data_IF_103962011002
#
_entry.id   IF_103962011002
#
_cell.length_a   1.000
_cell.length_b   1.000
_cell.length_c   1.000
_cell.angle_alpha   90.00
_cell.angle_beta   90.00
_cell.angle_gamma   90.00
#
_symmetry.space_group_name_H-M   'P 1'
#
loop_
_entity.id
_entity.type
_entity.pdbx_description
1 polymer ?
#
# COMPACT_ATOMS: atom_id res chain seq x y z
N UNK A 1 60.00 15.51 -29.46
CA UNK A 1 59.12 16.28 -30.32
C UNK A 1 59.79 15.48 -31.80
N UNK A 2 60.87 14.21 -32.01
CA UNK A 2 61.00 14.28 -33.53
C UNK A 2 59.68 12.69 -33.76
N UNK A 3 59.64 12.11 -32.94
CA UNK A 3 58.88 10.61 -33.21
C UNK A 3 57.08 11.15 -33.62
N UNK A 4 57.17 12.52 -33.55
CA UNK A 4 55.25 12.56 -34.10
C UNK A 4 55.24 12.22 -35.22
N UNK A 5 56.27 12.61 -36.38
CA UNK A 5 55.96 12.48 -38.04
C UNK A 5 55.88 11.25 -38.22
N UNK A 6 56.47 10.01 -38.25
CA UNK A 6 56.69 8.59 -38.53
C UNK A 6 55.64 7.77 -38.07
N UNK A 7 54.66 8.67 -36.96
CA UNK A 7 53.59 7.83 -36.37
C UNK A 7 52.12 8.76 -37.13
N UNK A 8 52.26 9.72 -37.50
CA UNK A 8 51.24 10.01 -38.41
C UNK A 8 51.36 9.99 -39.94
N UNK A 9 52.37 9.55 -40.13
CA UNK A 9 52.61 9.23 -41.82
C UNK A 9 52.27 7.19 -42.13
N UNK A 10 52.19 6.33 -40.51
CA UNK A 10 51.96 5.16 -40.44
C UNK A 10 50.21 5.09 -40.30
N UNK A 11 50.10 6.34 -39.97
CA UNK A 11 48.76 6.22 -39.82
C UNK A 11 47.98 6.61 -40.79
N UNK A 12 48.14 7.52 -41.42
CA UNK A 12 47.57 7.72 -42.92
C UNK A 12 47.85 6.90 -44.03
N UNK A 13 48.78 5.99 -43.49
CA UNK A 13 48.81 5.15 -44.40
C UNK A 13 47.92 3.58 -44.46
N UNK A 14 47.95 3.23 -42.94
CA UNK A 14 47.05 2.56 -42.60
C UNK A 14 45.58 2.29 -42.58
N UNK A 15 45.16 3.96 -42.59
CA UNK A 15 44.08 4.86 -42.62
C UNK A 15 42.64 3.85 -43.96
N UNK A 16 43.22 3.37 -45.13
CA UNK A 16 42.49 3.15 -45.98
C UNK A 16 42.27 1.80 -45.75
N UNK A 17 43.12 1.16 -45.59
CA UNK A 17 43.46 -0.25 -44.93
C UNK A 17 42.05 -0.65 -43.85
N UNK A 18 42.48 0.29 -42.45
CA UNK A 18 41.34 0.17 -41.34
C UNK A 18 39.69 0.31 -42.05
N UNK A 19 39.61 1.23 -42.81
CA UNK A 19 38.12 1.69 -43.19
C UNK A 19 37.51 0.30 -44.25
N UNK A 20 38.60 -0.22 -45.25
CA UNK A 20 38.38 -1.38 -45.95
C UNK A 20 38.08 -2.34 -45.26
N UNK A 21 38.44 -2.89 -43.83
CA UNK A 21 38.12 -3.83 -43.08
C UNK A 21 37.08 -3.91 -42.37
N UNK A 22 37.15 -2.69 -41.78
CA UNK A 22 35.35 -1.97 -41.26
C UNK A 22 34.40 -2.33 -42.37
N UNK A 23 34.68 -1.93 -43.39
CA UNK A 23 33.86 -2.15 -44.99
C UNK A 23 33.40 -3.67 -45.23
N UNK A 24 34.42 -4.25 -44.93
CA UNK A 24 34.38 -5.78 -44.97
C UNK A 24 33.12 -6.82 -43.86
N UNK A 25 34.07 -5.95 -42.55
CA UNK A 25 33.38 -6.69 -41.48
C UNK A 25 31.30 -5.80 -41.62
N UNK A 26 31.53 -5.28 -41.44
CA UNK A 26 30.35 -4.54 -42.03
C UNK A 26 29.20 -5.44 -43.01
N UNK A 27 29.96 -6.03 -44.19
CA UNK A 27 29.23 -6.43 -45.54
C UNK A 27 29.77 -8.42 -44.87
N UNK A 28 30.26 -8.85 -44.39
CA UNK A 28 29.97 -9.83 -44.09
C UNK A 28 29.33 -9.97 -42.61
N UNK A 29 29.03 -9.14 -41.79
CA UNK A 29 28.18 -9.25 -40.63
C UNK A 29 26.66 -8.46 -41.03
N UNK A 30 25.91 -8.73 -41.71
CA UNK A 30 24.64 -8.01 -41.87
C UNK A 30 23.92 -7.81 -40.29
N UNK A 31 24.71 -7.64 -39.61
CA UNK A 31 24.28 -6.96 -38.04
C UNK A 31 24.10 -5.88 -38.12
N UNK A 32 22.92 -4.88 -37.64
CA UNK A 32 22.88 -3.49 -37.66
C UNK A 32 23.86 -3.10 -36.63
N UNK A 33 24.87 -2.78 -37.43
CA UNK A 33 25.99 -2.38 -36.66
C UNK A 33 26.08 -0.99 -35.73
N UNK A 34 26.68 -0.99 -34.26
CA UNK A 34 26.83 0.14 -33.59
C UNK A 34 25.71 1.94 -33.99
N UNK A 35 24.24 1.53 -34.31
CA UNK A 35 23.36 2.78 -34.75
C UNK A 35 22.90 2.82 -33.43
N UNK A 36 22.98 2.49 -32.04
CA UNK A 36 22.63 2.73 -31.10
C UNK A 36 24.12 3.05 -30.18
N UNK A 37 24.23 4.07 -29.60
CA UNK A 37 25.07 4.33 -28.79
C UNK A 37 25.37 3.25 -27.93
N UNK A 38 26.90 3.56 -26.71
CA UNK A 38 26.84 2.20 -26.11
C UNK A 38 26.71 1.69 -24.95
N UNK A 39 25.34 2.09 -25.49
CA UNK A 39 23.89 1.15 -24.14
C UNK A 39 22.87 0.91 -25.20
N UNK A 40 22.99 0.25 -25.56
CA UNK A 40 22.13 -0.62 -26.54
C UNK A 40 20.64 -1.50 -26.25
N UNK A 41 21.13 -1.80 -24.84
CA UNK A 41 19.94 -2.27 -23.99
C UNK A 41 19.97 -2.26 -22.89
N UNK A 42 18.63 -2.35 -21.50
CA UNK A 42 18.90 -2.36 -20.48
C UNK A 42 19.90 -3.05 -19.36
N UNK A 43 20.44 -4.41 -20.16
CA UNK A 43 21.10 -5.77 -19.46
C UNK A 43 22.26 -4.49 -19.88
N UNK A 44 22.64 -4.39 -20.37
CA UNK A 44 23.98 -3.26 -20.64
C UNK A 44 24.12 -1.78 -19.96
N UNK A 45 23.10 -1.23 -19.61
CA UNK A 45 22.78 -0.21 -18.42
C UNK A 45 22.96 -0.42 -17.22
N UNK A 46 22.10 -1.83 -16.35
CA UNK A 46 22.44 -2.52 -15.61
C UNK A 46 23.50 -3.34 -15.11
N UNK A 47 24.47 -3.61 -16.07
CA UNK A 47 26.07 -3.82 -15.68
C UNK A 47 27.05 -2.24 -15.24
N UNK A 48 26.48 -1.38 -16.03
CA UNK A 48 26.97 0.02 -16.11
C UNK A 48 27.03 0.25 -14.50
N UNK A 49 25.36 0.44 -13.98
CA UNK A 49 24.81 0.90 -12.74
C UNK A 49 25.94 -0.45 -11.33
N UNK A 50 26.08 -1.41 -11.93
CA UNK A 50 26.93 -2.55 -11.33
C UNK A 50 28.41 -1.91 -10.53
N UNK A 51 28.28 -1.42 -11.99
CA UNK A 51 29.90 -1.51 -12.05
C UNK A 51 30.58 -0.13 -11.53
N UNK A 52 29.38 0.86 -11.42
CA UNK A 52 29.30 2.17 -10.54
C UNK A 52 29.74 1.73 -8.90
N UNK A 53 28.36 1.18 -8.69
CA UNK A 53 28.54 0.86 -6.94
C UNK A 53 30.14 -0.16 -6.63
N UNK A 54 30.62 -0.43 -7.67
CA UNK A 54 31.81 -1.41 -7.10
C UNK A 54 32.64 -0.67 -6.53
N UNK A 55 32.74 0.65 -7.72
CA UNK A 55 33.81 1.72 -7.67
C UNK A 55 33.32 2.77 -6.77
N UNK A 56 32.69 2.97 -5.59
CA UNK A 56 31.86 3.50 -4.93
C UNK A 56 31.11 4.97 -5.17
N UNK A 57 31.03 4.88 -6.94
CA UNK A 57 30.43 5.80 -7.42
C UNK A 57 28.87 6.27 -7.05
N UNK A 58 28.39 4.54 -6.78
CA UNK A 58 26.28 4.72 -6.68
C UNK A 58 26.76 3.91 -5.44
N UNK A 59 26.03 4.41 -4.36
CA UNK A 59 25.63 3.85 -3.64
C UNK A 59 24.74 2.85 -3.49
N UNK A 60 24.48 1.43 -2.86
CA UNK A 60 23.77 0.52 -2.65
C UNK A 60 22.31 0.87 -2.55
N UNK A 61 21.87 1.87 -2.10
CA UNK A 61 20.54 1.81 -1.95
C UNK A 61 20.28 2.97 -3.45
N UNK A 62 21.04 3.65 -4.14
CA UNK A 62 21.12 4.49 -5.17
C UNK A 62 20.50 3.27 -6.54
N UNK A 63 21.58 2.58 -6.40
CA UNK A 63 21.70 1.86 -7.35
C UNK A 63 20.22 0.19 -7.26
N UNK A 64 19.90 -0.19 -6.30
CA UNK A 64 18.16 -0.69 -5.33
C UNK A 64 17.39 0.11 -6.51
N UNK A 65 17.35 1.54 -6.03
CA UNK A 65 15.89 2.48 -6.92
C UNK A 65 16.24 2.27 -7.73
N UNK A 66 17.70 2.51 -8.54
CA UNK A 66 17.81 1.97 -10.07
C UNK A 66 16.81 0.95 -10.44
N UNK A 67 17.32 0.02 -10.20
CA UNK A 67 16.69 -1.58 -10.60
C UNK A 67 15.29 -1.06 -10.20
N UNK A 68 14.84 -0.94 -9.37
CA UNK A 68 12.76 -0.75 -8.85
C UNK A 68 12.52 0.03 -10.23
N UNK A 69 13.08 1.17 -10.62
CA UNK A 69 12.85 1.73 -12.01
C UNK A 69 12.66 1.15 -12.93
N UNK A 70 13.42 0.16 -13.48
CA UNK A 70 13.50 -0.65 -14.53
C UNK A 70 12.44 -1.60 -14.40
N UNK A 71 12.39 -2.62 -13.36
CA UNK A 71 11.30 -3.24 -13.36
C UNK A 71 9.71 -2.62 -13.08
N UNK A 72 9.56 -1.15 -12.82
CA UNK A 72 8.22 -1.01 -12.67
C UNK A 72 7.70 -0.55 -14.31
N UNK A 73 8.24 -0.88 -15.33
CA UNK A 73 7.73 -1.40 -16.46
C UNK A 73 6.69 -2.85 -16.59
N UNK A 74 7.25 -3.51 -15.83
CA UNK A 74 7.49 -4.79 -15.79
C UNK A 74 6.00 -5.43 -14.78
N UNK A 75 5.59 -4.67 -13.36
CA UNK A 75 5.68 -5.21 -12.35
C UNK A 75 3.89 -4.56 -12.96
N UNK A 76 3.18 -5.07 -12.96
CA UNK A 76 1.28 -4.78 -12.83
C UNK A 76 0.84 -4.34 -11.52
N UNK A 77 -0.08 -3.43 -11.87
CA UNK A 77 -0.79 -2.68 -10.86
C UNK A 77 -1.60 -3.68 -9.80
N UNK A 78 -2.08 -4.69 -9.93
CA UNK A 78 -2.45 -5.67 -8.94
C UNK A 78 -1.27 -6.10 -7.91
N UNK A 79 -0.14 -5.60 -8.24
CA UNK A 79 1.28 -6.31 -7.27
C UNK A 79 1.41 -5.34 -6.23
N UNK A 80 0.73 -4.28 -6.08
CA UNK A 80 1.33 -3.35 -5.29
C UNK A 80 -0.13 -2.91 -5.07
N UNK A 81 -1.74 -3.15 -5.38
CA UNK A 81 -2.77 -2.73 -4.79
C UNK A 81 -2.65 -2.97 -3.39
N UNK A 82 -4.08 -2.69 -2.83
CA UNK A 82 -4.67 -2.44 -1.72
C UNK A 82 -5.52 -3.08 -1.85
N UNK A 83 -5.98 -5.04 -2.15
CA UNK A 83 -6.88 -5.82 -2.17
C UNK A 83 -8.41 -5.46 -1.54
N UNK A 84 -9.13 -5.42 -3.06
CA UNK A 84 -10.45 -5.16 -2.18
C UNK A 84 -11.15 -5.13 -0.63
N UNK A 85 -10.76 -6.35 -0.29
CA UNK A 85 -10.86 -6.99 1.33
C UNK A 85 -10.25 -6.00 2.00
N UNK A 86 -9.52 -5.59 2.15
CA UNK A 86 -8.36 -4.61 3.12
C UNK A 86 -9.09 -2.75 2.54
N UNK A 87 -9.50 -2.75 1.70
CA UNK A 87 -10.23 -1.56 1.45
C UNK A 87 -10.98 -0.38 2.48
N UNK A 88 -10.71 0.33 2.81
CA UNK A 88 -11.44 1.60 4.23
C UNK A 88 -12.26 2.03 2.79
N UNK A 89 -14.13 1.97 2.57
CA UNK A 89 -14.54 2.77 1.88
C UNK A 89 -15.69 3.53 3.00
N UNK A 90 -16.75 4.27 2.40
CA UNK A 90 -17.87 4.93 2.50
C UNK A 90 -18.71 5.03 1.71
N UNK A 91 -20.21 4.67 2.28
CA UNK A 91 -21.76 4.84 1.64
C UNK A 91 -21.69 6.03 1.47
N UNK A 92 -22.44 5.98 -0.05
CA UNK A 92 -23.05 7.61 -0.69
C UNK A 92 -24.14 8.44 0.48
N UNK A 93 -24.80 7.45 0.76
CA UNK A 93 -25.36 7.98 2.07
C UNK A 93 -25.29 9.05 2.93
N UNK A 94 -23.73 8.63 3.65
CA UNK A 94 -23.38 9.08 4.93
C UNK A 94 -23.04 10.38 4.53
N UNK A 95 -23.12 11.40 6.08
CA UNK A 95 -22.74 12.37 5.71
C UNK A 95 -21.05 12.83 5.69
N UNK A 96 -21.00 14.02 5.26
CA UNK A 96 -19.48 14.10 5.32
C UNK A 96 -19.24 14.14 6.75
N UNK A 97 -19.52 14.63 7.89
CA UNK A 97 -19.10 14.66 9.33
C UNK A 97 -18.58 12.97 9.41
N UNK A 98 -19.37 12.21 9.15
CA UNK A 98 -18.92 10.39 9.38
C UNK A 98 -17.90 10.18 8.49
N UNK A 99 -17.86 10.54 7.24
CA UNK A 99 -16.70 10.44 6.35
C UNK A 99 -15.59 11.15 6.95
N UNK A 100 -15.57 12.21 7.52
CA UNK A 100 -14.85 13.02 8.05
C UNK A 100 -13.84 12.59 9.13
N UNK A 101 -14.60 11.63 10.14
CA UNK A 101 -14.39 10.77 11.22
C UNK A 101 -13.79 9.66 10.71
N UNK A 102 -14.19 9.08 9.91
CA UNK A 102 -13.61 7.58 8.92
C UNK A 102 -11.84 8.11 8.82
N UNK A 103 -11.93 9.62 7.74
CA UNK A 103 -10.82 9.73 6.75
C UNK A 103 -9.80 10.01 8.16
N UNK A 104 -10.16 10.63 9.47
CA UNK A 104 -8.72 11.07 10.37
C UNK A 104 -9.11 9.51 11.43
N UNK A 105 -9.76 8.48 11.67
CA UNK A 105 -9.35 7.65 12.22
C UNK A 105 -8.59 6.64 11.36
N UNK A 106 -8.85 6.58 10.29
CA UNK A 106 -8.10 5.57 9.21
C UNK A 106 -6.76 6.19 8.53
N UNK A 107 -6.40 7.67 8.84
CA UNK A 107 -5.13 8.32 8.51
C UNK A 107 -5.89 8.65 6.71
N UNK A 108 -6.32 8.11 6.42
CA UNK A 108 -6.50 8.15 4.88
C UNK A 108 -6.72 9.78 4.01
N UNK A 109 -6.34 10.11 3.38
CA UNK A 109 -6.75 11.42 2.82
C UNK A 109 -7.51 11.28 1.57
N UNK A 110 -8.03 10.13 1.31
CA UNK A 110 -9.34 9.47 -0.06
C UNK A 110 -9.71 8.07 0.71
N UNK A 111 -10.76 8.41 -0.06
CA UNK A 111 -11.68 7.14 0.29
C UNK A 111 -12.68 7.04 -0.45
N UNK A 112 -12.98 5.65 -1.29
CA UNK A 112 -14.17 5.11 -1.85
C UNK A 112 -15.04 5.58 -1.71
N UNK A 113 -16.16 5.50 -2.39
CA UNK A 113 -17.34 6.40 -2.21
C UNK A 113 -18.37 4.93 -2.57
N UNK A 114 -18.80 4.03 -1.92
CA UNK A 114 -19.66 3.11 -2.01
C UNK A 114 -21.70 3.49 -2.70
N UNK A 115 -22.04 3.08 -3.62
CA UNK A 115 -23.53 3.29 -3.42
C UNK A 115 -24.41 1.75 -3.10
N UNK A 116 -24.46 0.60 -3.85
CA UNK A 116 -25.07 -0.60 -2.97
C UNK A 116 -24.10 -1.36 -2.27
N UNK A 117 -22.84 -1.46 -3.05
CA UNK A 117 -21.73 -2.54 -2.49
C UNK A 117 -20.49 -2.01 -3.03
N UNK A 118 -19.61 -3.18 -2.77
CA UNK A 118 -18.17 -2.55 -2.96
C UNK A 118 -17.75 -2.52 -4.29
N UNK A 119 -18.68 -3.41 -4.70
CA UNK A 119 -18.14 -3.37 -6.72
C UNK A 119 -19.12 -1.73 -7.06
N UNK A 120 -19.78 -1.29 -7.11
CA UNK A 120 -20.48 -0.46 -7.04
C UNK A 120 -19.91 0.86 -6.82
N UNK A 121 -18.52 1.60 -6.93
CA UNK A 121 -17.79 2.74 -6.50
C UNK A 121 -18.80 3.69 -7.69
N UNK A 122 -18.89 4.61 -6.49
CA UNK A 122 -19.74 6.00 -7.58
C UNK A 122 -19.02 7.15 -7.32
N UNK A 123 -17.41 7.18 -6.48
CA UNK A 123 -16.62 8.52 -6.18
C UNK A 123 -15.40 8.17 -5.43
N UNK A 124 -14.50 9.20 -5.10
CA UNK A 124 -13.55 9.07 -3.96
C UNK A 124 -13.87 10.12 -3.46
N UNK A 125 -13.64 10.32 -1.96
CA UNK A 125 -14.03 11.50 -1.07
C UNK A 125 -12.79 12.12 -0.61
N UNK A 126 -12.22 13.51 -0.50
CA UNK A 126 -11.34 13.71 -0.24
C UNK A 126 -10.73 14.40 1.31
N UNK A 127 -10.50 14.44 1.84
CA UNK A 127 -10.27 14.76 3.54
C UNK A 127 -10.23 16.19 3.49
N UNK A 128 -9.48 16.69 2.51
CA UNK A 128 -9.26 18.26 2.00
C UNK A 128 -10.65 18.74 2.00
N UNK A 129 -11.91 18.54 1.04
CA UNK A 129 -12.74 18.41 0.74
C UNK A 129 -14.16 18.38 2.00
N UNK A 130 -13.86 17.74 2.69
CA UNK A 130 -14.81 17.08 3.62
C UNK A 130 -14.34 18.28 5.14
N UNK A 131 -13.17 18.45 5.05
CA UNK A 131 -12.67 19.98 5.82
C UNK A 131 -13.68 20.70 6.03
N UNK A 132 -13.27 21.53 4.47
CA UNK A 132 -13.91 22.73 4.31
C UNK A 132 -15.56 22.54 4.55
N UNK A 133 -16.32 21.53 3.73
CA UNK A 133 -17.54 20.96 4.27
C UNK A 133 -18.11 20.88 5.60
N UNK A 134 -17.06 20.62 6.47
CA UNK A 134 -17.46 20.38 7.92
C UNK A 134 -17.30 21.57 8.81
N UNK A 135 -15.98 22.33 8.31
CA UNK A 135 -15.08 23.31 9.06
C UNK A 135 -15.93 24.63 8.49
N UNK A 136 -16.58 24.92 7.23
CA UNK A 136 -17.34 25.89 7.07
C UNK A 136 -18.76 26.11 7.38
N UNK A 137 -19.40 24.61 8.01
CA UNK A 137 -20.86 24.57 8.07
C UNK A 137 -21.29 25.06 9.45
N UNK A 138 -21.90 25.69 9.98
CA UNK A 138 -22.69 25.64 10.95
C UNK A 138 -22.82 24.27 12.05
N UNK A 139 -22.89 23.22 10.97
CA UNK A 139 -23.74 22.24 11.87
C UNK A 139 -22.77 20.94 11.42
N UNK A 140 -21.29 21.37 11.24
CA UNK A 140 -20.57 19.89 11.32
C UNK A 140 -20.57 19.29 10.36
N UNK A 141 -21.40 19.49 9.05
CA UNK A 141 -21.58 18.87 7.87
C UNK A 141 -22.56 17.47 8.24
N UNK A 142 -23.02 18.14 8.64
CA UNK A 142 -24.04 16.74 9.26
C UNK A 142 -25.16 16.53 8.44
N UNK A 143 -25.70 17.65 7.38
CA UNK A 143 -26.65 17.74 6.34
C UNK A 143 -26.19 17.50 5.32
N UNK A 144 -24.71 17.57 4.95
CA UNK A 144 -24.47 17.22 4.00
C UNK A 144 -24.04 15.87 3.49
N UNK A 145 -24.44 14.80 2.44
CA UNK A 145 -23.98 14.06 1.96
C UNK A 145 -22.87 13.50 1.41
N UNK A 146 -22.16 12.32 1.48
CA UNK A 146 -20.83 12.34 1.19
C UNK A 146 -21.03 12.37 -0.87
N UNK A 147 -22.18 11.88 -1.07
CA UNK A 147 -22.70 11.70 -2.52
C UNK A 147 -22.25 13.37 -3.27
N UNK A 148 -22.53 14.34 -2.18
CA UNK A 148 -22.62 15.62 -2.83
C UNK A 148 -21.11 16.38 -2.92
N UNK A 149 -20.07 15.46 -2.22
CA UNK A 149 -18.66 16.08 -1.96
C UNK A 149 -17.85 15.42 -2.74
N UNK A 150 -18.30 13.97 -2.98
CA UNK A 150 -17.71 13.45 -3.51
C UNK A 150 -16.96 13.52 -5.16
N UNK A 151 -15.68 12.99 -5.71
CA UNK A 151 -15.43 13.25 -7.07
C UNK A 151 -15.15 12.44 -7.77
N UNK A 152 -15.65 12.51 -8.90
CA UNK A 152 -15.83 11.46 -10.08
C UNK A 152 -14.32 10.54 -9.23
N UNK A 153 -14.48 8.68 -9.72
CA UNK A 153 -13.41 8.02 -9.48
C UNK A 153 -12.74 7.45 -10.49
N UNK A 154 -11.73 7.10 -10.63
CA UNK A 154 -10.59 6.70 -11.61
C UNK A 154 -10.14 5.11 -11.73
N UNK A 155 -10.88 5.01 -12.76
CA UNK A 155 -10.69 3.01 -13.11
C UNK A 155 -9.98 2.35 -14.38
N UNK A 156 -8.90 2.13 -13.98
CA UNK A 156 -7.61 1.09 -14.52
C UNK A 156 -7.68 -0.17 -14.32
N UNK A 157 -7.49 -1.36 -15.62
CA UNK A 157 -6.80 -2.34 -14.90
C UNK A 157 -6.14 -2.51 -14.67
N UNK A 158 -6.15 -3.90 -13.68
CA UNK A 158 -5.10 -4.47 -12.61
C UNK A 158 -4.05 -4.84 -13.30
N UNK A 159 -4.29 -5.10 -14.71
CA UNK A 159 -3.00 -5.58 -15.30
C UNK A 159 -2.40 -4.50 -16.09
N UNK A 160 -2.79 -3.39 -15.67
CA UNK A 160 -1.70 -2.19 -16.48
C UNK A 160 -0.55 -1.74 -15.89
N UNK A 161 1.07 -1.57 -16.44
CA UNK A 161 2.00 -1.28 -16.13
C UNK A 161 1.98 -0.46 -14.80
N UNK A 162 2.58 -0.28 -13.99
CA UNK A 162 2.81 0.97 -13.23
C UNK A 162 3.66 2.13 -13.65
N UNK A 163 4.48 1.83 -14.44
CA UNK A 163 5.19 3.07 -15.30
C UNK A 163 4.12 3.81 -15.76
N UNK A 164 3.34 3.29 -17.40
CA UNK A 164 1.82 3.19 -17.42
C UNK A 164 1.05 4.45 -16.62
N UNK A 165 0.97 3.34 -15.38
CA UNK A 165 0.19 4.33 -14.21
C UNK A 165 0.33 5.36 -13.55
N UNK A 166 2.03 5.31 -13.59
CA UNK A 166 2.39 6.79 -12.75
C UNK A 166 2.64 7.90 -13.41
N UNK A 167 2.24 7.69 -15.47
CA UNK A 167 2.76 8.44 -15.76
C UNK A 167 1.26 9.20 -16.03
N UNK A 168 0.46 8.44 -16.26
CA UNK A 168 -0.90 8.80 -16.52
C UNK A 168 -1.60 9.58 -15.03
N UNK A 169 -1.58 9.15 -13.90
CA UNK A 169 -1.23 9.81 -12.55
C UNK A 169 -1.00 11.09 -12.40
N UNK A 170 0.15 11.01 -12.44
CA UNK A 170 0.98 12.39 -12.90
C UNK A 170 0.24 13.39 -13.96
N UNK A 171 -0.27 13.16 -14.90
CA UNK A 171 -0.51 13.63 -15.99
C UNK A 171 -1.91 14.38 -15.24
N UNK A 172 -2.46 13.63 -14.66
CA UNK A 172 -3.98 14.12 -14.66
C UNK A 172 -4.13 14.06 -13.48
N UNK A 173 -3.11 14.60 -12.34
CA UNK A 173 -2.85 14.70 -10.96
C UNK A 173 -4.17 14.40 -9.87
N UNK A 174 -4.15 12.52 -10.89
CA UNK A 174 -4.59 12.09 -10.07
C UNK A 174 -3.94 11.20 -8.74
N UNK A 175 -4.54 11.37 -7.43
CA UNK A 175 -3.58 10.43 -6.52
C UNK A 175 -4.01 8.89 -5.91
N UNK A 176 -5.33 8.53 -6.53
CA UNK A 176 -5.65 7.17 -6.42
C UNK A 176 -6.13 6.63 -7.90
N UNK A 177 -6.57 5.26 -8.20
CA UNK A 177 -6.79 4.66 -9.40
C UNK A 177 -7.76 3.62 -8.03
N UNK A 178 -8.94 3.08 -9.11
CA UNK A 178 -9.49 1.76 -8.80
C UNK A 178 -9.23 0.66 -9.28
N UNK A 179 -8.75 -0.35 -8.99
CA UNK A 179 -8.06 -1.34 -10.25
C UNK A 179 -9.54 -2.07 -10.57
N UNK A 180 -9.73 -2.99 -11.87
CA UNK A 180 -10.98 -3.06 -12.22
C UNK A 180 -10.42 -4.83 -12.89
N UNK A 181 -11.08 -5.96 -12.57
CA UNK A 181 -10.28 -6.90 -13.12
C UNK A 181 -10.96 -7.35 -14.84
N UNK A 182 -10.58 -8.90 -15.13
CA UNK A 182 -11.29 -8.80 -16.61
C UNK A 182 -12.75 -9.01 -16.53
N UNK A 183 -13.31 -9.32 -15.49
CA UNK A 183 -15.13 -9.04 -15.70
C UNK A 183 -15.62 -7.98 -15.32
N UNK A 184 -14.40 -6.70 -14.90
CA UNK A 184 -15.40 -5.66 -14.17
C UNK A 184 -15.56 -5.46 -13.02
N UNK A 185 -15.06 -6.31 -12.53
CA UNK A 185 -15.49 -6.44 -10.45
C UNK A 185 -14.24 -5.33 -10.36
N UNK A 186 -14.12 -4.77 -9.11
CA UNK A 186 -13.57 -4.32 -8.42
C UNK A 186 -12.71 -5.32 -7.77
N UNK A 187 -10.93 -5.23 -8.24
CA UNK A 187 -9.76 -6.11 -7.68
C UNK A 187 -9.09 -5.13 -6.51
N UNK A 188 -9.23 -3.66 -6.18
CA UNK A 188 -8.59 -2.96 -5.31
C UNK A 188 -8.24 -1.91 -5.63
N UNK A 189 -8.07 -0.79 -5.30
CA UNK A 189 -7.28 0.43 -5.51
C UNK A 189 -5.74 0.59 -5.30
N UNK A 190 -5.27 1.44 -5.48
CA UNK A 190 -3.54 2.10 -5.67
C UNK A 190 -3.46 3.51 -5.44
N UNK A 191 -2.94 3.84 -4.53
CA UNK A 191 -1.98 5.18 -4.79
C UNK A 191 -1.36 5.56 -5.29
N UNK A 192 -0.47 6.66 -5.62
CA UNK A 192 0.42 7.18 -6.00
C UNK A 192 1.58 7.06 -5.27
N UNK A 193 1.44 7.02 -3.97
CA UNK A 193 2.45 6.75 -3.10
C UNK A 193 2.53 5.23 -3.00
N UNK A 194 1.90 4.13 -3.35
CA UNK A 194 2.27 2.74 -3.20
C UNK A 194 3.05 2.55 -4.37
N UNK A 195 2.80 2.96 -5.75
CA UNK A 195 3.58 3.03 -6.67
C UNK A 195 4.93 3.71 -6.91
N UNK A 196 5.07 4.74 -5.60
CA UNK A 196 6.25 5.39 -5.55
C UNK A 196 7.32 4.61 -4.64
N UNK A 197 6.86 3.65 -3.71
CA UNK A 197 7.55 2.89 -2.62
C UNK A 197 8.21 1.47 -3.65
N UNK A 198 7.36 1.56 -4.59
CA UNK A 198 7.99 0.30 -5.74
C UNK A 198 9.37 0.90 -5.82
N UNK A 199 9.46 2.38 -6.59
CA UNK A 199 10.98 2.51 -6.59
C UNK A 199 11.88 2.76 -5.83
N UNK A 200 11.59 3.49 -4.03
CA UNK A 200 12.36 4.26 -3.39
C UNK A 200 12.29 2.88 -1.96
N UNK A 201 11.93 2.16 -2.00
CA UNK A 201 11.96 0.96 -1.23
C UNK A 201 11.33 1.52 0.33
N UNK A 202 11.02 0.47 0.68
CA UNK A 202 10.76 0.91 2.45
C UNK A 202 11.76 1.91 3.27
N UNK A 203 11.56 2.94 3.36
CA UNK A 203 12.26 3.72 4.20
C UNK A 203 11.88 3.43 5.87
N UNK A 204 13.25 2.53 6.18
CA UNK A 204 12.51 2.30 7.30
C UNK A 204 12.73 3.34 8.20
N UNK A 205 11.95 3.77 8.70
CA UNK A 205 12.15 4.20 10.21
C UNK A 205 13.01 3.58 10.83
N UNK A 206 14.09 3.85 11.69
CA UNK A 206 15.21 3.64 12.90
C UNK A 206 14.60 3.44 14.06
N UNK A 207 13.27 3.56 14.45
CA UNK A 207 12.17 3.23 15.45
C UNK A 207 11.50 2.19 15.03
N UNK A 208 11.32 1.16 13.85
CA UNK A 208 10.74 0.28 13.87
C UNK A 208 11.09 -1.18 14.08
N UNK A 209 12.13 -1.13 14.88
CA UNK A 209 12.18 -1.95 15.92
C UNK A 209 11.67 -2.41 16.77
N UNK A 210 10.70 -2.07 17.51
CA UNK A 210 9.82 -2.62 18.32
C UNK A 210 8.71 -3.84 17.90
N UNK A 211 9.52 -4.82 18.15
CA UNK A 211 8.19 -6.22 18.18
C UNK A 211 7.87 -6.46 19.67
N UNK A 212 6.67 -6.03 19.36
CA UNK A 212 5.72 -6.03 20.60
C UNK A 212 5.93 -7.39 20.56
N UNK A 213 5.66 -7.99 22.69
CA UNK A 213 5.73 -9.32 22.41
C UNK A 213 4.46 -10.03 21.93
N UNK A 214 4.44 -10.87 21.56
CA UNK A 214 2.84 -11.61 21.14
C UNK A 214 2.00 -11.12 22.06
N UNK A 215 2.36 -11.40 22.84
CA UNK A 215 1.24 -11.43 24.33
C UNK A 215 2.14 -10.99 25.25
N UNK A 216 1.30 -9.67 26.39
CA UNK A 216 1.56 -9.13 27.23
C UNK A 216 0.46 -9.42 28.03
N UNK A 217 1.05 -9.86 29.29
CA UNK A 217 -0.24 -9.93 30.41
C UNK A 217 -0.07 -8.62 31.40
N UNK A 218 -1.64 -8.03 31.21
CA UNK A 218 -1.90 -6.83 32.31
C UNK A 218 -2.09 -7.30 33.07
N UNK A 219 -2.48 -8.05 33.53
CA UNK A 219 -3.24 -8.51 34.92
C UNK A 219 -4.80 -8.69 34.86
N UNK A 220 -5.06 -9.39 35.66
CA UNK A 220 -6.86 -9.54 36.10
C UNK A 220 -7.75 -9.97 34.56
N UNK A 221 -6.53 -10.87 33.89
CA UNK A 221 -7.12 -11.87 32.69
C UNK A 221 -7.21 -10.69 31.85
N UNK A 222 -6.49 -9.67 31.33
CA UNK A 222 -6.71 -9.02 30.68
C UNK A 222 -5.14 -8.92 29.62
N UNK A 223 -4.95 -9.28 28.68
CA UNK A 223 -3.90 -9.49 27.72
C UNK A 223 -3.88 -8.63 26.15
N UNK A 224 -3.11 -8.16 26.49
CA UNK A 224 -2.10 -7.53 24.86
C UNK A 224 -1.83 -8.21 23.96
N UNK A 225 -2.61 -8.08 22.98
CA UNK A 225 -1.89 -9.34 21.85
C UNK A 225 -1.68 -8.87 20.50
N UNK A 226 -0.68 -9.58 19.78
CA UNK A 226 -0.42 -9.03 18.67
C UNK A 226 -1.85 -9.49 17.63
N UNK A 227 -2.40 -8.53 16.69
CA UNK A 227 -3.48 -9.00 15.86
C UNK A 227 -3.00 -10.43 15.07
N UNK A 228 -1.79 -10.45 14.78
CA UNK A 228 -1.47 -11.90 14.44
C UNK A 228 -1.29 -13.22 15.05
N UNK A 229 -1.78 -12.80 16.11
CA UNK A 229 -2.05 -13.81 17.15
C UNK A 229 -2.77 -14.86 16.50
N UNK A 230 -2.57 -16.37 16.29
CA UNK A 230 -3.67 -17.05 16.26
C UNK A 230 -4.77 -17.56 17.71
N UNK A 231 -5.71 -17.49 17.00
CA UNK A 231 -6.97 -17.59 17.73
C UNK A 231 -7.15 -18.68 18.55
N UNK A 232 -6.21 -19.67 18.28
CA UNK A 232 -5.67 -21.01 19.09
C UNK A 232 -5.05 -21.05 20.39
N UNK A 233 -4.29 -19.87 20.63
CA UNK A 233 -3.64 -19.31 21.54
C UNK A 233 -4.38 -18.46 22.28
N UNK A 234 -5.66 -18.21 21.70
CA UNK A 234 -6.07 -17.38 22.63
C UNK A 234 -7.22 -18.02 23.09
N UNK A 235 -7.50 -19.15 22.98
CA UNK A 235 -8.44 -20.02 23.29
C UNK A 235 -7.12 -20.56 24.75
N UNK A 236 -6.05 -21.09 24.23
CA UNK A 236 -5.68 -21.55 25.20
C UNK A 236 -5.36 -20.46 26.57
N UNK A 237 -5.34 -19.44 26.79
CA UNK A 237 -5.34 -18.17 27.22
C UNK A 237 -6.52 -17.68 28.19
N UNK A 238 -7.93 -18.19 27.85
CA UNK A 238 -9.13 -18.59 28.61
C UNK A 238 -9.79 -18.84 28.28
N UNK A 239 -8.86 -20.53 28.10
CA UNK A 239 -9.83 -21.80 28.16
C UNK A 239 -10.61 -21.50 27.00
N UNK A 240 -11.25 -21.32 26.35
CA UNK A 240 -12.15 -21.21 25.09
C UNK A 240 -11.74 -21.78 24.11
N UNK A 241 -12.96 -22.32 23.34
CA UNK A 241 -12.80 -23.46 22.27
C UNK A 241 -13.49 -22.37 21.04
N UNK A 242 -12.63 -22.36 19.91
CA UNK A 242 -13.24 -21.91 18.50
C UNK A 242 -13.52 -22.93 17.53
N UNK A 243 -14.77 -22.51 17.32
CA UNK A 243 -15.39 -23.43 16.14
C UNK A 243 -14.43 -24.17 15.23
N UNK A 244 -14.43 -25.18 14.48
CA UNK A 244 -13.28 -25.27 13.62
C UNK A 244 -13.77 -24.84 11.92
N UNK A 245 -15.12 -24.44 11.95
CA UNK A 245 -15.81 -23.81 10.92
C UNK A 245 -14.84 -22.32 10.76
N UNK A 246 -14.60 -21.42 11.57
CA UNK A 246 -14.45 -20.37 11.66
C UNK A 246 -13.65 -20.26 10.41
N UNK A 247 -13.71 -19.35 9.14
CA UNK A 247 -12.69 -19.02 7.93
C UNK A 247 -12.29 -17.71 8.20
N UNK A 248 -11.36 -18.13 9.94
CA UNK A 248 -10.35 -16.91 10.48
C UNK A 248 -9.34 -17.40 10.90
N UNK A 249 -7.91 -17.20 11.05
CA UNK A 249 -6.79 -18.01 11.53
C UNK A 249 -6.17 -16.82 12.83
N UNK A 250 -6.49 -15.62 12.84
CA UNK A 250 -5.95 -14.79 13.84
C UNK A 250 -6.85 -13.98 14.19
N UNK A 251 -6.21 -13.48 15.09
CA UNK A 251 -7.43 -12.59 16.63
C UNK A 251 -7.82 -10.82 15.67
N UNK A 252 -7.11 -10.47 15.24
CA UNK A 252 -7.32 -9.50 14.45
C UNK A 252 -8.20 -9.93 12.64
N UNK A 253 -8.27 -11.09 12.35
CA UNK A 253 -9.38 -12.22 11.34
C UNK A 253 -10.57 -12.12 12.39
N UNK A 254 -10.98 -12.59 13.28
CA UNK A 254 -12.04 -12.52 14.12
C UNK A 254 -12.22 -11.29 14.64
N UNK A 255 -11.68 -10.27 14.78
CA UNK A 255 -12.19 -8.54 14.70
C UNK A 255 -13.12 -8.42 13.63
N UNK A 256 -12.21 -8.86 12.55
CA UNK A 256 -12.94 -7.99 10.88
C UNK A 256 -13.96 -8.81 10.70
N UNK A 257 -14.08 -10.19 10.81
CA UNK A 257 -15.16 -11.30 10.39
C UNK A 257 -16.51 -10.54 11.69
N UNK A 258 -16.22 -10.86 13.07
CA UNK A 258 -17.24 -9.92 13.19
C UNK A 258 -17.97 -8.23 13.28
N UNK A 259 -16.79 -7.81 13.00
CA UNK A 259 -17.09 -6.12 12.20
C UNK A 259 -17.88 -6.31 11.23
N UNK A 260 -17.79 -7.08 10.58
CA UNK A 260 -18.22 -7.47 8.65
C UNK A 260 -17.37 -6.28 7.98
N UNK A 261 -15.86 -5.37 8.31
CA UNK A 261 -15.31 -4.38 7.92
C UNK A 261 -14.10 -4.58 8.38
N UNK A 262 -13.01 -4.01 7.87
CA UNK A 262 -11.85 -3.41 8.11
C UNK A 262 -11.83 -3.04 9.42
N UNK A 263 -10.97 -3.64 10.92
CA UNK A 263 -11.06 -3.15 12.16
C UNK A 263 -10.41 -1.82 12.04
N UNK A 264 -11.19 -0.50 12.54
CA UNK A 264 -10.07 0.48 13.35
C UNK A 264 -9.49 0.58 14.72
N UNK A 265 -8.87 1.19 14.82
CA UNK A 265 -8.21 1.73 16.09
C UNK A 265 -9.49 2.19 16.80
N UNK A 266 -9.41 1.91 18.00
CA UNK A 266 -10.87 1.71 19.03
C UNK A 266 -12.13 1.05 18.88
N UNK A 267 -12.02 0.00 17.98
CA UNK A 267 -13.09 -1.11 17.24
C UNK A 267 -13.23 -2.10 18.20
N UNK A 268 -14.32 -2.21 18.62
CA UNK A 268 -14.51 -3.04 20.05
C UNK A 268 -15.52 -3.99 19.45
N UNK A 269 -15.35 -5.47 19.95
CA UNK A 269 -16.31 -6.64 19.48
C UNK A 269 -16.41 -7.46 21.16
N UNK A 270 -17.95 -8.37 21.29
CA UNK A 270 -17.59 -9.50 22.02
C UNK A 270 -18.04 -10.38 21.24
N UNK A 271 -16.98 -11.28 21.31
CA UNK A 271 -16.96 -12.25 20.38
C UNK A 271 -16.67 -13.62 21.55
N UNK A 272 -17.55 -15.17 21.76
CA UNK A 272 -16.61 -15.87 22.55
C UNK A 272 -16.31 -15.89 24.21
N UNK A 273 -17.25 -14.87 24.10
CA UNK A 273 -17.28 -14.46 26.29
C UNK A 273 -16.12 -13.65 26.07
N UNK A 274 -15.16 -13.11 25.13
CA UNK A 274 -14.21 -12.18 25.20
C UNK A 274 -14.72 -11.08 24.80
N UNK A 275 -14.31 -10.09 25.26
CA UNK A 275 -14.05 -8.64 24.81
C UNK A 275 -12.26 -8.04 24.04
N UNK A 276 -12.87 -7.89 22.74
CA UNK A 276 -11.76 -7.57 21.69
C UNK A 276 -11.24 -6.23 21.69
N UNK A 277 -10.72 -5.27 21.67
CA UNK A 277 -10.98 -3.75 21.91
C UNK A 277 -9.75 -3.55 21.00
N UNK A 278 -9.43 -3.35 19.66
CA UNK A 278 -8.42 -2.91 18.81
C UNK A 278 -7.81 -1.37 19.13
N UNK A 279 -6.40 -1.42 18.93
CA UNK A 279 -5.56 -0.86 19.41
C UNK A 279 -4.68 -0.51 18.66
N UNK A 280 -4.56 0.68 18.01
CA UNK A 280 -3.60 1.19 17.13
C UNK A 280 -2.44 1.23 16.74
N UNK A 281 -1.72 1.35 15.54
CA UNK A 281 -0.28 1.04 15.04
C UNK A 281 -0.58 1.54 14.07
N UNK A 282 0.51 1.87 13.42
CA UNK A 282 0.77 2.67 11.96
C UNK A 282 1.82 1.67 11.13
N UNK A 283 1.54 1.01 10.06
CA UNK A 283 2.32 0.42 9.16
C UNK A 283 3.68 1.05 8.49
N UNK A 284 4.44 0.24 7.82
CA UNK A 284 5.40 0.82 7.55
C UNK A 284 5.19 2.27 6.25
N UNK A 285 4.34 2.28 5.79
CA UNK A 285 3.50 2.86 4.74
C UNK A 285 2.77 4.00 5.53
N UNK A 286 3.18 4.07 6.70
CA UNK A 286 2.23 5.40 8.04
C UNK A 286 0.55 5.17 7.46
N UNK A 287 0.26 3.84 7.46
CA UNK A 287 -1.25 3.73 6.86
C UNK A 287 -2.21 3.36 8.56
N UNK A 288 -2.70 3.42 9.10
CA UNK A 288 -3.21 3.47 10.41
C UNK A 288 -3.73 1.75 10.47
N UNK A 289 -3.33 0.68 11.23
CA UNK A 289 -3.40 -0.56 11.07
C UNK A 289 -3.78 -1.16 12.62
N UNK A 290 -4.11 -2.18 13.00
CA UNK A 290 -4.12 -2.88 14.01
C UNK A 290 -2.97 -3.41 13.99
N UNK A 291 -1.76 -2.90 15.14
CA UNK A 291 -1.36 -3.92 15.43
C UNK A 291 -1.18 -4.54 16.84
N UNK A 292 -2.33 -4.23 17.87
CA UNK A 292 -2.72 -5.21 18.55
C UNK A 292 -3.77 -4.93 19.26
N UNK A 293 -4.19 -5.85 20.01
CA UNK A 293 -5.51 -6.12 20.30
C UNK A 293 -5.52 -6.76 21.62
N UNK A 294 -6.25 -5.22 22.45
CA UNK A 294 -6.58 -5.86 24.17
C UNK A 294 -7.93 -6.65 23.72
N UNK A 295 -7.32 -8.08 24.51
CA UNK A 295 -8.10 -8.90 25.40
C UNK A 295 -9.01 -8.39 26.48
N UNK A 296 -10.02 -8.90 26.95
CA UNK A 296 -10.21 -9.06 28.31
C UNK A 296 -11.83 -10.23 28.25
N UNK A 297 -11.93 -10.38 29.37
CA UNK A 297 -13.75 -11.29 29.59
C UNK A 297 -14.43 -10.00 29.38
N UNK A 298 -15.62 -10.38 28.54
CA UNK A 298 -16.64 -10.10 28.40
C UNK A 298 -17.66 -9.74 30.05
N UNK A 299 -17.92 -8.66 30.40
CA UNK A 299 -19.03 -8.76 31.43
C UNK A 299 -20.40 -9.47 31.16
N UNK A 300 -20.38 -10.06 31.98
CA UNK A 300 -21.99 -10.66 31.91
C UNK A 300 -22.77 -9.30 31.81
N UNK A 301 -23.87 -9.10 30.77
CA UNK A 301 -24.81 -8.05 30.47
C UNK A 301 -25.34 -7.63 31.97
N UNK A 302 -25.33 -6.43 32.62
CA UNK A 302 -25.95 -5.95 33.63
C UNK A 302 -27.10 -6.61 34.48
N UNK A 303 -26.69 -7.09 35.68
CA UNK A 303 -27.92 -7.51 36.89
C UNK A 303 -28.16 -5.96 36.80
N UNK A 304 -29.20 -5.69 36.67
CA UNK A 304 -29.85 -4.69 36.73
C UNK A 304 -30.31 -4.44 38.39
N UNK A 305 -29.70 -3.23 38.88
CA UNK A 305 -30.11 -3.08 39.99
C UNK A 305 -31.77 -3.22 40.91
N UNK A 306 -32.22 -4.35 40.57
CA UNK A 306 -33.63 -4.33 41.15
C UNK A 306 -33.43 -4.59 42.87
N UNK A 307 -33.13 -3.83 43.46
CA UNK A 307 -32.97 -3.81 45.13
C UNK A 307 -33.25 -2.39 45.01
N UNK A 308 -34.36 -1.20 45.55
CA UNK A 308 -34.48 -0.32 46.54
C UNK A 308 -36.42 -0.77 46.43
N UNK A 309 -36.03 -1.56 47.50
CA UNK A 309 -37.28 -2.44 48.42
C UNK A 309 -37.69 -1.19 49.20
N UNK A 310 -38.90 -0.81 49.40
CA UNK A 310 -39.94 -0.45 50.84
C UNK A 310 -39.49 -0.92 51.89
N UNK A 311 -39.10 0.02 52.95
CA UNK A 311 -40.51 0.02 53.96
C UNK A 311 -40.86 1.24 54.69
N UNK A 312 -42.37 1.18 55.00
CA UNK A 312 -42.47 1.95 56.21
C UNK A 312 -43.27 3.43 56.60
#
# INVERSE_FOLDING_TARGET
>A
MATALPLRLISWLLMPISRLLVLLGNALTPGRGFRNGPFASEIELREVVDLAQQRGVVAADERRMIESVFELGDTPAREVMVPRTEMIWIESDKTAGQAMTLAVRSGHSRIPVIGENVDDIVGVVYLKDLVEQTFCSTNGGRETTVARVMRPAVFVPDSKPLDALLREMQRDRNHMALLVDEYGAIAGLVSIEDVLEEIVGEIADEYDQAETAPVEDLGDKRFRVSARLPIEDVGELYGVEFDDDLDVDTVGGLLALELGRVPLPGAEVISHGLRLHAEGGTDHRGRVRIGTVLLSPAEPDGADDEEADHPG
#
